data_IF_875115261546
#
_entry.id   IF_875115261546
#
_cell.length_a   1.000
_cell.length_b   1.000
_cell.length_c   1.000
_cell.angle_alpha   90.00
_cell.angle_beta   90.00
_cell.angle_gamma   90.00
#
_symmetry.space_group_name_H-M   'P 1'
#
loop_
_entity.id
_entity.type
_entity.pdbx_description
1 polymer ?
#
# COMPACT_ATOMS: atom_id res chain seq x y z
N UNK A 1 -1.52 0.89 -5.48
CA UNK A 1 -2.87 -0.40 -5.54
C UNK A 1 -4.28 0.56 -4.75
N UNK A 2 -5.46 -0.20 -4.43
CA UNK A 2 -6.68 0.20 -3.89
C UNK A 2 -6.79 -1.33 -2.87
N UNK A 3 -7.25 -0.87 -1.62
CA UNK A 3 -7.61 -1.95 -1.03
C UNK A 3 -9.36 -1.73 0.03
N UNK A 4 -9.42 -2.83 0.14
CA UNK A 4 -10.79 -3.10 0.52
C UNK A 4 -11.26 -2.41 1.96
N UNK A 5 -9.94 -2.47 2.66
CA UNK A 5 -10.06 -1.67 3.84
C UNK A 5 -10.57 -0.21 3.99
N UNK A 6 -9.97 0.38 2.81
CA UNK A 6 -10.40 1.58 3.07
C UNK A 6 -11.51 2.34 3.03
N UNK A 7 -12.69 1.29 2.74
CA UNK A 7 -13.89 1.33 3.23
C UNK A 7 -14.32 1.09 5.06
N UNK A 8 -13.22 1.00 5.65
CA UNK A 8 -13.37 1.45 7.17
C UNK A 8 -12.67 2.72 7.76
N UNK A 9 -13.03 3.43 6.83
CA UNK A 9 -12.75 4.66 7.03
C UNK A 9 -11.00 5.18 7.91
N UNK A 10 -10.40 4.29 7.41
CA UNK A 10 -9.10 4.42 8.03
C UNK A 10 -7.57 5.29 6.77
N UNK A 11 -8.16 5.76 6.38
CA UNK A 11 -7.51 7.07 5.53
C UNK A 11 -8.36 8.31 5.76
N UNK A 12 -7.93 9.11 5.78
CA UNK A 12 -8.56 10.77 5.49
C UNK A 12 -8.92 10.91 4.37
N UNK A 13 -8.34 9.87 3.31
CA UNK A 13 -8.85 10.40 1.48
C UNK A 13 -9.67 9.05 0.69
N UNK A 14 -10.64 9.54 0.24
CA UNK A 14 -11.43 8.11 -0.21
C UNK A 14 -10.18 7.65 -1.08
N UNK A 15 -10.65 6.45 -1.73
CA UNK A 15 -10.11 5.72 -2.85
C UNK A 15 -9.40 5.73 -4.25
N UNK A 16 -10.59 6.83 -4.83
CA UNK A 16 -10.31 7.54 -6.15
C UNK A 16 -9.23 8.29 -5.87
N UNK A 17 -8.83 8.72 -4.95
CA UNK A 17 -7.13 9.73 -4.70
C UNK A 17 -5.97 8.98 -5.27
N UNK A 18 -6.02 7.70 -5.20
CA UNK A 18 -5.36 6.61 -5.74
C UNK A 18 -4.74 6.96 -7.14
N UNK A 19 -6.10 7.01 -8.45
CA UNK A 19 -5.97 7.34 -9.70
C UNK A 19 -5.88 8.49 -10.12
N UNK A 20 -6.28 9.40 -9.17
CA UNK A 20 -5.83 10.61 -9.29
C UNK A 20 -3.74 11.01 -9.28
N UNK A 21 -3.93 10.40 -8.21
CA UNK A 21 -2.06 10.47 -7.85
C UNK A 21 -1.56 9.37 -8.99
N UNK A 22 -2.25 8.79 -9.55
CA UNK A 22 -1.22 7.64 -10.85
C UNK A 22 -1.16 8.63 -12.08
N UNK A 23 -2.39 9.60 -12.08
CA UNK A 23 -2.26 10.66 -13.48
C UNK A 23 -1.15 11.84 -12.73
N UNK A 24 -1.55 12.02 -11.61
CA UNK A 24 -0.42 13.24 -11.09
C UNK A 24 1.18 12.29 -11.44
N UNK A 25 1.06 11.70 -11.16
CA UNK A 25 2.45 10.65 -11.28
C UNK A 25 2.64 10.96 -13.23
N UNK A 26 2.08 10.25 -13.88
CA UNK A 26 2.64 10.31 -14.94
C UNK A 26 1.73 11.28 -15.74
N UNK A 27 2.00 12.61 -15.39
CA UNK A 27 1.82 14.05 -15.90
C UNK A 27 3.10 14.43 -15.04
N UNK A 28 4.04 14.32 -13.96
CA UNK A 28 5.44 14.52 -13.65
C UNK A 28 4.72 15.48 -12.71
N UNK A 29 3.54 15.93 -12.23
CA UNK A 29 3.26 17.12 -11.39
C UNK A 29 3.74 16.59 -9.93
N UNK A 30 3.41 15.21 -9.50
CA UNK A 30 3.97 14.93 -8.23
C UNK A 30 5.49 15.18 -7.47
N UNK A 31 5.43 15.70 -5.99
CA UNK A 31 6.87 16.27 -5.56
C UNK A 31 8.18 14.81 -6.13
N UNK A 32 7.58 13.59 -5.92
CA UNK A 32 8.73 12.00 -6.45
C UNK A 32 9.20 12.69 -7.72
N UNK A 33 8.21 13.09 -8.58
CA UNK A 33 9.03 13.48 -9.91
C UNK A 33 9.53 14.40 -10.09
N UNK A 34 9.96 15.73 -9.58
CA UNK A 34 10.54 16.36 -9.10
C UNK A 34 12.06 16.26 -8.48
N UNK A 35 12.38 15.32 -7.29
CA UNK A 35 12.89 15.20 -6.86
C UNK A 35 13.70 13.73 -7.53
N UNK A 36 13.49 12.97 -8.35
CA UNK A 36 13.68 12.16 -9.44
C UNK A 36 14.83 13.12 -10.85
N UNK A 37 13.51 13.75 -11.41
CA UNK A 37 14.45 14.88 -11.86
C UNK A 37 15.49 15.66 -11.55
N UNK A 38 15.68 16.08 -10.35
CA UNK A 38 17.07 16.57 -9.81
C UNK A 38 17.93 15.51 -9.87
N UNK A 39 17.68 14.68 -9.62
CA UNK A 39 18.74 13.38 -8.89
C UNK A 39 19.39 12.77 -9.95
N UNK A 40 18.75 12.95 -11.14
CA UNK A 40 18.56 12.44 -12.31
C UNK A 40 18.67 10.37 -12.24
N UNK A 41 16.89 10.10 -11.73
CA UNK A 41 16.70 8.78 -10.98
C UNK A 41 15.50 8.74 -11.98
N UNK A 42 15.81 7.19 -12.32
CA UNK A 42 14.34 6.75 -13.49
C UNK A 42 13.35 6.69 -12.28
N UNK A 43 12.18 7.08 -12.55
CA UNK A 43 10.95 6.89 -11.85
C UNK A 43 9.84 5.79 -12.75
N UNK A 44 9.18 4.48 -11.99
CA UNK A 44 8.91 4.12 -12.63
C UNK A 44 7.41 3.56 -11.80
N UNK A 45 5.96 3.92 -12.52
CA UNK A 45 4.72 3.88 -11.03
C UNK A 45 4.07 2.57 -11.83
N UNK A 46 3.95 2.06 -11.50
CA UNK A 46 2.98 0.40 -11.66
C UNK A 46 2.06 0.62 -10.66
N UNK A 47 0.76 1.14 -11.62
CA UNK A 47 -0.88 0.66 -10.89
C UNK A 47 -1.01 -0.59 -10.94
N UNK A 48 -1.70 -1.43 -9.90
CA UNK A 48 -1.93 -2.56 -9.95
C UNK A 48 -3.69 -2.43 -9.69
N UNK A 49 -4.14 -3.06 -10.12
CA UNK A 49 -5.63 -2.93 -10.39
C UNK A 49 -6.45 -2.01 -9.61
N UNK A 50 -6.28 -0.73 -10.04
CA UNK A 50 -7.26 0.17 -9.63
C UNK A 50 -8.26 0.32 -9.18
N UNK A 51 -9.08 -0.35 -10.26
CA UNK A 51 -10.61 -0.72 -11.02
C UNK A 51 -11.16 -1.98 -10.14
N UNK A 52 -10.10 -2.70 -9.20
CA UNK A 52 -10.52 -3.84 -8.99
C UNK A 52 -9.34 -4.27 -7.36
N UNK A 53 -10.26 -3.25 -6.28
CA UNK A 53 -9.18 -3.30 -4.78
C UNK A 53 -9.40 -4.90 -4.49
N UNK A 54 -8.43 -5.03 -3.52
CA UNK A 54 -8.64 -6.29 -2.79
C UNK A 54 -9.90 -6.15 -1.35
N UNK A 55 -10.16 -7.37 -1.50
CA UNK A 55 -11.11 -7.45 -0.66
C UNK A 55 -10.53 -7.13 0.78
N UNK A 56 -11.95 -6.61 1.85
CA UNK A 56 -11.25 -6.46 3.04
C UNK A 56 -10.70 -7.30 4.06
N UNK A 57 -9.82 -7.45 4.23
CA UNK A 57 -8.89 -8.37 5.38
C UNK A 57 -9.53 -8.22 6.56
N UNK A 58 -10.68 -7.49 7.44
CA UNK A 58 -11.12 -7.17 8.28
C UNK A 58 -12.17 -8.24 8.36
N UNK A 59 -12.83 -8.62 7.25
CA UNK A 59 -13.73 -9.56 6.92
C UNK A 59 -13.17 -11.08 6.22
N UNK A 60 -12.61 -11.13 5.61
CA UNK A 60 -12.28 -12.16 4.64
C UNK A 60 -10.77 -12.17 4.43
N UNK A 61 -10.41 -13.14 3.06
CA UNK A 61 -8.99 -12.88 2.82
C UNK A 61 -8.74 -11.70 1.78
N UNK A 62 -7.74 -11.29 1.70
CA UNK A 62 -8.49 -10.02 0.78
C UNK A 62 -7.71 -10.19 -0.27
N UNK A 63 -7.02 -11.73 -0.46
CA UNK A 63 -6.63 -12.05 -2.01
C UNK A 63 -6.89 -13.26 -1.75
N UNK A 64 -7.09 -14.19 -3.13
CA UNK A 64 -6.98 -15.61 -3.05
C UNK A 64 -4.91 -15.69 -2.76
N UNK A 65 -5.03 -17.60 -3.46
CA UNK A 65 -3.75 -17.59 -3.77
C UNK A 65 -2.89 -17.40 -5.26
N UNK A 66 -4.10 -16.88 -6.49
CA UNK A 66 -3.51 -16.74 -7.25
C UNK A 66 -3.40 -15.04 -7.78
N UNK A 67 -4.11 -14.38 -7.23
CA UNK A 67 -4.04 -12.85 -7.24
C UNK A 67 -3.22 -12.76 -5.90
N UNK A 68 -2.30 -13.41 -5.33
CA UNK A 68 -0.82 -13.22 -4.24
C UNK A 68 0.19 -13.51 -4.79
N UNK A 69 -0.11 -14.71 -5.84
CA UNK A 69 1.18 -14.92 -6.48
C UNK A 69 1.43 -13.65 -7.84
N UNK A 70 0.41 -13.63 -8.56
CA UNK A 70 0.65 -12.59 -9.48
C UNK A 70 0.76 -11.63 -9.10
N UNK A 71 0.61 -10.98 -7.59
CA UNK A 71 1.27 -9.36 -7.27
C UNK A 71 2.56 -10.06 -6.62
N UNK A 72 2.62 -11.01 -6.44
CA UNK A 72 4.39 -10.97 -5.93
C UNK A 72 5.37 -11.12 -7.55
N UNK A 73 4.92 -11.72 -8.21
CA UNK A 73 5.71 -12.07 -10.18
C UNK A 73 5.93 -10.28 -10.67
N UNK A 74 4.51 -9.76 -10.31
CA UNK A 74 4.30 -8.13 -10.84
C UNK A 74 5.15 -7.17 -9.70
N UNK A 75 5.77 -7.70 -8.52
CA UNK A 75 6.67 -7.24 -7.97
C UNK A 75 8.14 -6.96 -8.18
N UNK A 76 8.40 -8.54 -8.49
CA UNK A 76 9.24 -8.96 -8.83
C UNK A 76 10.13 -8.79 -9.92
N UNK A 77 9.12 -8.75 -11.35
CA UNK A 77 9.39 -8.16 -12.48
C UNK A 77 9.43 -6.79 -12.73
N UNK A 78 9.05 -6.31 -11.82
CA UNK A 78 9.15 -4.90 -12.15
C UNK A 78 10.91 -3.77 -11.51
N UNK A 79 11.28 -5.33 -11.12
CA UNK A 79 12.89 -4.69 -10.65
C UNK A 79 13.80 -4.74 -12.20
N UNK A 80 14.43 -3.60 -12.27
CA UNK A 80 15.15 -3.32 -13.28
C UNK A 80 16.59 -4.92 -13.44
N UNK A 81 16.97 -5.46 -14.22
CA UNK A 81 18.01 -5.98 -14.36
C UNK A 81 19.73 -5.67 -13.97
N UNK A 82 19.29 -4.21 -14.34
CA UNK A 82 20.49 -3.94 -14.05
C UNK A 82 19.85 -2.31 -13.37
N UNK A 83 20.66 -2.62 -11.64
CA UNK A 83 20.64 -1.61 -11.34
C UNK A 83 21.50 -1.65 -10.09
N UNK A 84 22.13 -0.34 -9.78
CA UNK A 84 22.79 -0.28 -8.63
C UNK A 84 22.48 0.16 -7.58
N UNK A 85 21.04 0.83 -7.37
CA UNK A 85 20.67 1.04 -6.20
C UNK A 85 18.98 1.51 -6.37
N UNK A 86 18.04 0.40 -6.17
CA UNK A 86 16.62 0.67 -6.23
C UNK A 86 15.88 1.08 -4.74
N UNK A 87 15.41 2.67 -5.14
CA UNK A 87 14.20 3.09 -4.15
C UNK A 87 13.30 2.48 -4.23
N UNK A 88 12.04 2.07 -3.51
CA UNK A 88 11.12 1.26 -3.22
C UNK A 88 10.28 2.52 -3.18
N UNK A 89 9.52 2.76 -3.10
CA UNK A 89 7.98 3.92 -2.84
C UNK A 89 6.15 2.84 -3.26
N UNK A 90 5.84 3.32 -2.38
CA UNK A 90 4.20 2.61 -2.32
C UNK A 90 3.15 3.69 -2.00
N UNK A 91 2.27 3.84 -3.20
CA UNK A 91 1.01 4.77 -2.98
C UNK A 91 0.25 4.44 -3.16
N UNK A 92 -1.25 4.32 -2.37
CA UNK A 92 -2.44 3.95 -2.43
C UNK A 92 -3.20 4.39 -0.93
N UNK A 93 -4.70 4.47 -1.56
CA UNK A 93 -4.99 4.53 0.01
C UNK A 93 -5.86 3.66 0.24
N UNK A 94 -4.79 3.75 2.32
CA UNK A 94 -4.63 2.61 2.74
C UNK A 94 -3.67 1.06 2.92
N UNK A 95 -2.75 1.68 1.78
CA UNK A 95 -1.60 0.72 1.85
C UNK A 95 -0.81 0.81 2.87
N UNK A 96 -0.65 1.63 3.55
CA UNK A 96 0.47 1.21 4.95
C UNK A 96 -0.67 0.67 5.89
N UNK A 97 -1.72 0.72 5.83
CA UNK A 97 -2.84 -0.52 6.46
C UNK A 97 -2.51 -1.35 6.45
N UNK A 98 -2.50 -1.70 5.04
CA UNK A 98 -2.23 -3.16 4.44
C UNK A 98 -1.07 -4.08 4.70
N UNK A 99 0.16 -3.04 4.48
CA UNK A 99 1.70 -3.02 4.85
C UNK A 99 2.07 -3.62 6.51
N UNK A 100 1.16 -2.68 7.58
CA UNK A 100 0.98 -2.85 8.76
C UNK A 100 0.78 -4.21 9.18
N UNK A 101 -0.82 -4.66 8.39
CA UNK A 101 -1.35 -5.57 8.28
C UNK A 101 -0.49 -7.27 7.91
N UNK A 102 0.53 -7.31 7.28
CA UNK A 102 0.97 -8.10 6.79
C UNK A 102 2.36 -8.02 7.74
N UNK A 103 2.80 -7.10 8.20
CA UNK A 103 4.40 -6.91 9.10
C UNK A 103 3.92 -7.07 10.72
N UNK A 104 3.08 -7.15 11.25
CA UNK A 104 2.31 -7.84 12.26
C UNK A 104 2.08 -9.59 12.48
N UNK A 105 1.66 -10.09 11.38
CA UNK A 105 1.09 -11.26 10.71
C UNK A 105 2.97 -11.97 10.64
N UNK A 106 3.36 -11.15 9.63
CA UNK A 106 4.77 -12.02 9.47
C UNK A 106 5.92 -12.06 10.62
N UNK A 107 5.65 -11.02 11.55
CA UNK A 107 6.70 -10.83 12.44
C UNK A 107 6.43 -10.83 13.75
N UNK A 108 4.88 -11.18 14.09
CA UNK A 108 4.29 -11.53 15.04
C UNK A 108 4.31 -10.55 15.97
N UNK A 109 4.32 -9.07 16.05
CA UNK A 109 4.63 -7.69 16.66
C UNK A 109 3.61 -7.26 17.06
N UNK A 110 3.00 -6.23 17.97
CA UNK A 110 1.92 -5.52 18.00
C UNK A 110 1.68 -4.35 17.08
N UNK A 111 0.71 -4.36 16.65
CA UNK A 111 0.20 -3.04 15.91
C UNK A 111 1.00 -1.35 16.10
N UNK A 112 1.22 -1.46 17.48
CA UNK A 112 2.07 -0.36 17.73
C UNK A 112 3.37 -0.17 17.36
N UNK A 113 4.00 -1.34 17.40
CA UNK A 113 5.42 -1.32 16.95
C UNK A 113 5.56 -1.06 15.35
N UNK A 114 4.79 -1.33 14.21
CA UNK A 114 4.53 -0.81 13.01
C UNK A 114 3.56 0.13 12.55
N UNK A 115 2.77 0.55 13.38
CA UNK A 115 2.29 2.38 12.90
C UNK A 115 2.85 3.34 13.46
N UNK A 116 3.17 4.05 12.50
CA UNK A 116 3.79 5.70 13.10
C UNK A 116 3.34 6.04 13.45
N UNK A 117 3.54 7.37 14.44
CA UNK A 117 3.30 8.69 15.30
C UNK A 117 1.60 9.01 14.79
N UNK A 118 1.51 8.82 13.31
CA UNK A 118 0.01 9.29 12.85
C UNK A 118 -1.17 9.01 14.19
N UNK A 119 -1.46 9.52 15.28
CA UNK A 119 -2.56 9.96 15.74
C UNK A 119 -3.27 9.25 15.32
N UNK A 120 -4.39 9.67 13.67
CA UNK A 120 -5.55 9.37 13.62
C UNK A 120 -5.27 7.88 12.92
N UNK A 121 -3.98 6.87 12.71
CA UNK A 121 -3.83 6.00 12.52
C UNK A 121 -4.05 4.76 13.25
N UNK A 122 -3.43 5.35 14.32
CA UNK A 122 -3.27 4.16 15.83
C UNK A 122 -4.57 3.97 16.49
N UNK A 123 -5.37 5.25 16.56
CA UNK A 123 -6.62 4.92 17.20
C UNK A 123 -7.69 4.53 16.37
N UNK A 124 -7.84 3.89 14.97
CA UNK A 124 -8.16 3.38 14.52
C UNK A 124 -8.19 1.77 13.99
N UNK A 125 -6.66 1.95 13.52
CA UNK A 125 -6.63 0.25 13.30
C UNK A 125 -6.47 -0.53 14.56
N UNK A 126 -5.97 0.00 16.05
CA UNK A 126 -6.61 -0.61 17.41
C UNK A 126 -7.42 -1.28 17.53
N UNK A 127 -8.64 -0.39 17.13
CA UNK A 127 -10.16 -0.67 17.18
C UNK A 127 -10.17 -1.97 16.41
N UNK A 128 -9.67 -1.94 15.14
CA UNK A 128 -10.67 -3.07 14.35
C UNK A 128 -8.95 -4.23 14.45
N UNK A 129 -8.50 -4.49 15.05
CA UNK A 129 -7.95 -5.50 15.09
C UNK A 129 -7.72 -6.29 16.53
N UNK A 130 -8.34 -6.09 17.45
CA UNK A 130 -9.17 -6.26 18.84
C UNK A 130 -10.18 -6.94 18.85
N UNK A 131 -10.88 -7.36 17.52
CA UNK A 131 -11.92 -7.61 17.37
C UNK A 131 -11.64 -9.27 16.49
N UNK A 132 -10.36 -8.89 15.72
CA UNK A 132 -10.11 -10.56 14.63
C UNK A 132 -9.38 -11.63 15.70
N UNK A 133 -8.74 -11.84 16.90
CA UNK A 133 -8.33 -12.50 17.71
C UNK A 133 -9.21 -13.30 18.55
N UNK A 134 -10.42 -13.71 18.23
CA UNK A 134 -11.13 -14.55 18.73
C UNK A 134 -11.88 -14.83 18.13
N UNK A 135 -10.55 -16.20 17.69
CA UNK A 135 -11.35 -18.05 17.49
C UNK A 135 -9.85 -18.78 16.76
#
# INVERSE_FOLDING_TARGET
GNHGVAKRNVSAYPSEVTEQMVKNFKSGGAAINQLCKLSNIALSVIPINLDKPTKDFSREKAMNYDETINSLELGYNSVPKKCDLLLLGEMGISNTTSATAIACALFNASVKKWTGLGRWWYSKCTRNFKHGQGR
#
